data_IF_406951645375
#
_entry.id   IF_406951645375
#
_cell.length_a   1.000
_cell.length_b   1.000
_cell.length_c   1.000
_cell.angle_alpha   90.00
_cell.angle_beta   90.00
_cell.angle_gamma   90.00
#
_symmetry.space_group_name_H-M   'P 1'
#
loop_
_entity.id
_entity.type
_entity.pdbx_description
1 polymer ?
#
# COMPACT_ATOMS: atom_id res chain seq x y z
N UNK A 1 -6.26 2.21 0.07
CA UNK A 1 -6.53 3.47 0.16
C UNK A 1 -5.56 3.22 2.02
N UNK A 2 -5.50 4.04 2.50
CA UNK A 2 -4.85 4.74 3.85
C UNK A 2 -5.83 5.03 4.81
N UNK A 3 -7.34 3.99 4.99
CA UNK A 3 -8.46 4.06 5.70
C UNK A 3 -8.21 4.00 6.78
N UNK A 4 -8.61 4.67 8.16
CA UNK A 4 -8.38 3.86 9.31
C UNK A 4 -9.61 3.23 9.69
N UNK A 5 -9.40 1.87 9.37
CA UNK A 5 -10.58 1.27 9.89
C UNK A 5 -11.62 1.08 10.97
N UNK A 6 -11.01 1.88 12.25
CA UNK A 6 -12.02 2.28 12.72
C UNK A 6 -12.71 3.85 12.90
N UNK A 7 -12.59 4.70 11.82
CA UNK A 7 -13.09 5.96 11.33
C UNK A 7 -13.70 6.18 10.27
N UNK A 8 -13.38 5.06 9.08
CA UNK A 8 -13.42 4.61 7.68
C UNK A 8 -12.82 5.74 7.45
N UNK A 9 -12.41 6.59 7.46
CA UNK A 9 -11.81 7.64 6.93
C UNK A 9 -10.04 7.68 6.72
N UNK A 10 -9.72 8.49 5.60
CA UNK A 10 -8.22 8.24 4.99
C UNK A 10 -7.50 8.71 6.28
N UNK A 11 -6.69 8.55 6.61
CA UNK A 11 -5.38 8.93 7.72
C UNK A 11 -5.40 10.97 7.34
N UNK A 12 -4.64 11.22 8.61
CA UNK A 12 -4.26 12.67 7.87
C UNK A 12 -2.76 12.81 7.92
N UNK A 13 -1.79 13.35 7.10
CA UNK A 13 -0.87 13.28 7.24
C UNK A 13 0.17 13.27 5.78
N UNK A 14 -0.97 13.15 4.73
CA UNK A 14 -0.37 13.42 3.56
C UNK A 14 -0.11 11.60 3.05
N UNK A 15 0.69 11.71 1.68
CA UNK A 15 0.88 10.65 1.29
C UNK A 15 1.69 9.55 1.85
N UNK A 16 3.00 9.91 2.94
CA UNK A 16 3.47 8.90 3.75
C UNK A 16 3.03 8.58 4.72
N UNK A 17 2.06 9.40 5.46
CA UNK A 17 0.81 8.28 6.24
C UNK A 17 0.01 7.56 6.13
N UNK A 18 -0.27 8.24 4.52
CA UNK A 18 -1.44 7.13 4.25
C UNK A 18 -0.59 5.20 3.47
N UNK A 19 0.31 5.91 2.84
CA UNK A 19 0.95 4.76 2.30
C UNK A 19 1.16 3.68 3.77
N UNK A 20 1.74 4.13 4.74
CA UNK A 20 1.65 3.52 6.31
C UNK A 20 0.77 2.81 6.57
N UNK A 21 -0.34 3.65 6.58
CA UNK A 21 -1.49 2.75 6.80
C UNK A 21 -2.13 2.11 6.03
N UNK A 22 -2.16 2.30 4.93
CA UNK A 22 -2.34 1.25 3.71
C UNK A 22 -1.86 -0.03 3.70
N UNK A 23 -0.34 -0.23 4.47
CA UNK A 23 0.38 -1.87 4.65
C UNK A 23 0.00 -2.12 5.87
N UNK A 24 -0.41 -1.36 7.03
CA UNK A 24 -0.89 -1.61 8.07
C UNK A 24 -1.98 -2.71 7.73
N UNK A 25 -3.27 -1.97 7.22
CA UNK A 25 -4.03 -2.41 6.27
C UNK A 25 -3.97 -3.79 5.66
N UNK A 26 -3.20 -3.81 4.40
CA UNK A 26 -2.56 -4.77 3.71
C UNK A 26 -2.09 -6.47 5.03
N UNK A 27 -1.10 -5.64 5.73
CA UNK A 27 -0.70 -6.86 6.12
C UNK A 27 -1.97 -7.63 7.55
N UNK A 28 -2.96 -6.54 8.15
CA UNK A 28 -3.94 -7.67 8.48
C UNK A 28 -4.99 -8.52 7.57
N UNK A 29 -5.26 -8.19 6.75
CA UNK A 29 -6.08 -8.75 5.42
C UNK A 29 -5.34 -9.86 5.24
N UNK A 30 -3.53 -9.89 5.13
CA UNK A 30 -3.24 -11.38 4.66
C UNK A 30 -3.01 -11.99 5.59
N UNK A 31 -2.52 -11.85 6.64
CA UNK A 31 -2.74 -12.56 8.34
C UNK A 31 -3.86 -13.48 8.43
N UNK A 32 -5.36 -12.91 8.18
CA UNK A 32 -6.59 -12.94 8.39
C UNK A 32 -6.77 -13.58 7.14
N UNK A 33 -6.10 -13.55 5.97
CA UNK A 33 -6.41 -14.60 4.72
C UNK A 33 -5.21 -16.15 4.88
N UNK A 34 -5.16 -16.50 6.04
CA UNK A 34 -3.27 -17.04 5.85
C UNK A 34 -2.55 -16.82 5.49
N UNK A 35 -1.92 -15.53 5.16
CA UNK A 35 -0.83 -15.22 4.38
C UNK A 35 -0.17 -14.63 4.95
N UNK A 36 1.07 -13.36 4.06
CA UNK A 36 2.02 -12.78 5.35
C UNK A 36 2.54 -11.64 4.49
N UNK A 37 2.99 -10.53 4.51
CA UNK A 37 4.03 -9.59 3.38
C UNK A 37 4.81 -10.70 2.80
N UNK A 38 5.58 -11.51 3.45
CA UNK A 38 6.37 -12.42 3.06
C UNK A 38 5.93 -12.95 1.57
N UNK A 39 4.75 -13.12 1.50
CA UNK A 39 4.48 -14.27 0.70
C UNK A 39 3.60 -13.59 -0.62
N UNK A 40 3.78 -12.12 -0.48
CA UNK A 40 3.05 -11.17 -1.69
C UNK A 40 3.87 -11.33 -2.93
N UNK A 41 3.70 -11.49 -4.23
CA UNK A 41 4.16 -11.94 -5.19
C UNK A 41 4.04 -10.92 -6.50
N UNK A 42 3.13 -10.17 -6.24
CA UNK A 42 2.81 -8.98 -7.05
C UNK A 42 2.40 -7.74 -6.72
N UNK A 43 2.50 -6.28 -6.76
CA UNK A 43 1.95 -4.96 -6.28
C UNK A 43 1.84 -4.00 -7.60
N UNK A 44 0.70 -3.35 -7.10
CA UNK A 44 0.15 -2.80 -7.96
C UNK A 44 -0.07 -0.95 -6.96
N UNK A 45 0.93 0.01 -7.33
CA UNK A 45 0.99 1.27 -6.86
C UNK A 45 0.56 2.24 -7.71
N UNK A 46 -0.54 3.06 -7.15
CA UNK A 46 -1.50 4.21 -7.59
C UNK A 46 -1.14 5.18 -7.06
N UNK A 47 -0.83 6.30 -7.68
CA UNK A 47 -0.46 7.35 -6.77
C UNK A 47 -1.48 8.40 -7.78
N UNK A 48 -1.51 9.82 -7.07
CA UNK A 48 -1.93 10.91 -7.08
C UNK A 48 -1.38 11.72 -7.87
N UNK A 49 -0.06 11.66 -7.36
CA UNK A 49 1.16 12.47 -7.62
C UNK A 49 2.21 11.69 -7.91
N UNK A 50 2.88 11.53 -9.07
CA UNK A 50 4.02 10.22 -9.00
C UNK A 50 5.26 11.14 -8.68
N UNK A 51 5.11 12.47 -8.46
CA UNK A 51 6.68 13.09 -7.72
C UNK A 51 6.89 12.67 -6.44
N UNK A 52 5.72 12.12 -5.77
CA UNK A 52 6.14 11.44 -4.67
C UNK A 52 6.31 9.68 -4.32
N UNK A 53 6.71 9.52 -5.41
CA UNK A 53 6.76 8.20 -5.58
C UNK A 53 8.27 8.24 -5.31
N UNK A 54 9.54 8.58 -5.02
CA UNK A 54 10.77 8.12 -4.14
C UNK A 54 10.78 7.90 -2.74
N UNK A 55 9.34 8.70 -2.03
CA UNK A 55 8.84 9.41 -0.39
C UNK A 55 8.42 7.64 -0.44
N UNK A 56 7.57 7.37 -0.82
CA UNK A 56 6.72 6.43 -1.22
C UNK A 56 7.99 4.95 -1.21
N UNK A 57 8.91 5.04 -1.76
CA UNK A 57 9.69 3.54 -1.99
C UNK A 57 10.28 3.36 -0.95
N UNK A 58 10.30 4.27 -0.42
CA UNK A 58 11.07 4.21 0.91
C UNK A 58 10.12 3.45 1.76
N UNK A 59 9.22 4.21 1.98
CA UNK A 59 7.63 2.75 2.96
C UNK A 59 7.75 1.67 2.33
N UNK A 60 7.72 1.95 1.26
CA UNK A 60 7.55 0.40 0.10
C UNK A 60 8.62 -0.59 0.46
N UNK A 61 9.82 -0.35 1.07
CA UNK A 61 11.14 -1.19 0.81
C UNK A 61 10.57 -1.49 2.56
N UNK A 62 10.52 -0.97 3.27
CA UNK A 62 10.66 -1.38 4.46
C UNK A 62 9.32 -2.48 4.47
N UNK A 63 8.60 -2.84 3.44
CA UNK A 63 7.76 -3.62 3.99
C UNK A 63 8.12 -4.84 3.53
N UNK A 64 8.97 -5.38 2.69
CA UNK A 64 9.85 -6.36 2.47
C UNK A 64 11.17 -6.49 2.28
N UNK A 65 11.41 -8.06 3.20
CA UNK A 65 12.62 -8.29 4.20
C UNK A 65 13.89 -8.97 2.77
N UNK A 66 12.95 -9.96 2.66
CA UNK A 66 13.71 -10.86 1.78
C UNK A 66 13.70 -10.99 0.10
N UNK A 67 12.55 -10.91 -0.47
CA UNK A 67 11.89 -11.32 -1.76
C UNK A 67 11.20 -10.18 -1.86
N UNK A 68 11.74 -8.93 -2.96
CA UNK A 68 10.25 -7.72 -3.16
C UNK A 68 9.50 -8.46 -4.69
N UNK A 69 8.70 -8.37 -4.40
CA UNK A 69 7.51 -8.65 -5.40
C UNK A 69 7.30 -7.91 -6.64
N UNK A 70 6.77 -8.46 -7.92
CA UNK A 70 7.05 -7.49 -8.93
C UNK A 70 6.04 -6.58 -8.63
N UNK A 71 6.14 -5.34 -9.14
CA UNK A 71 5.50 -3.77 -8.97
C UNK A 71 5.36 -3.48 -10.53
N UNK A 72 3.92 -2.71 -10.33
CA UNK A 72 3.65 -1.52 -11.02
C UNK A 72 3.81 -0.43 -10.45
N UNK A 73 3.61 0.62 -10.70
CA UNK A 73 3.82 2.06 -10.46
C UNK A 73 3.31 3.19 -11.30
N UNK A 74 1.96 3.53 -11.16
CA UNK A 74 1.29 4.51 -12.30
C UNK A 74 0.55 5.84 -11.12
N UNK A 75 0.60 7.53 -12.01
CA UNK A 75 -0.03 8.09 -11.82
C UNK A 75 -1.25 7.74 -11.81
N UNK A 76 -2.25 8.37 -11.34
CA UNK A 76 -3.64 8.14 -11.89
C UNK A 76 -4.36 9.84 -12.09
N UNK A 77 -5.29 9.80 -12.47
CA UNK A 77 -6.18 11.03 -12.55
C UNK A 77 -6.67 11.42 -11.24
N UNK A 78 -7.50 10.02 -10.48
CA UNK A 78 -7.90 10.48 -8.93
C UNK A 78 -8.08 9.24 -8.54
N UNK A 79 -8.43 9.31 -7.02
CA UNK A 79 -8.43 8.16 -6.09
C UNK A 79 -9.52 8.38 -5.48
N UNK A 80 -10.29 7.17 -5.10
CA UNK A 80 -11.80 7.48 -4.03
C UNK A 80 -11.21 8.24 -3.07
N UNK A 81 -12.52 9.10 -2.28
CA UNK A 81 -12.35 9.42 -1.17
C UNK A 81 -11.48 10.74 -1.16
N UNK A 82 -10.45 11.13 -2.29
CA UNK A 82 -9.50 12.08 -2.33
C UNK A 82 -8.37 11.21 -1.72
N UNK A 83 -8.19 10.18 -2.02
CA UNK A 83 -6.75 9.58 -1.38
C UNK A 83 -5.50 10.02 -2.34
N UNK A 84 -4.54 9.90 -1.91
CA UNK A 84 -3.18 10.21 -2.11
C UNK A 84 -2.08 9.09 -3.23
N UNK A 85 -2.45 7.80 -2.25
CA UNK A 85 -2.32 6.90 -2.91
C UNK A 85 -3.32 5.31 -2.79
N UNK A 86 -2.59 4.52 -3.27
CA UNK A 86 -3.94 2.95 -3.56
C UNK A 86 -2.93 1.78 -3.84
N UNK A 87 -2.66 0.80 -3.20
CA UNK A 87 -1.87 -0.22 -3.20
C UNK A 87 -2.66 -1.11 -3.07
N UNK A 88 -2.38 -2.04 -3.98
CA UNK A 88 -3.17 -3.68 -4.21
C UNK A 88 -2.10 -4.86 -4.71
N UNK A 89 -2.39 -5.97 -3.73
CA UNK A 89 -1.19 -7.15 -4.01
C UNK A 89 -2.06 -8.20 -4.27
N UNK A 90 -0.96 -8.93 -4.55
CA UNK A 90 -1.63 -10.27 -4.85
C UNK A 90 -0.56 -11.19 -4.22
N UNK A 91 -1.09 -12.28 -3.27
CA UNK A 91 -0.40 -12.85 -2.49
C UNK A 91 -0.91 -14.60 -2.43
N UNK A 92 0.10 -15.32 -2.15
CA UNK A 92 0.03 -16.69 -1.87
C UNK A 92 -0.07 -16.77 -0.80
N UNK A 93 -1.20 -18.14 -0.29
CA UNK A 93 -1.10 -18.71 0.89
C UNK A 93 0.18 -18.91 1.60
N UNK A 94 0.44 -19.33 2.77
CA UNK A 94 1.21 -19.86 3.57
C UNK A 94 1.87 -21.43 3.21
#
# INVERSE_FOLDING_TARGET
>A
LGINPETGKIVEGGVIAEAKQVFKNIEAVLEEAGSSMNHVVKSLVLLKDITAFAEVNKVYAEQFNDVLPARSAFQVAALPLGGNIEIEVIAVEK
#
